data_IF_467924375904
#
_entry.id   IF_467924375904
#
_cell.length_a   1.000
_cell.length_b   1.000
_cell.length_c   1.000
_cell.angle_alpha   90.00
_cell.angle_beta   90.00
_cell.angle_gamma   90.00
#
_symmetry.space_group_name_H-M   'P 1'
#
loop_
_entity.id
_entity.type
_entity.pdbx_description
1 polymer ?
#
# COMPACT_ATOMS: atom_id res chain seq x y z
N UNK A 1 2.09 -11.48 -12.55
CA UNK A 1 3.14 -10.31 -11.84
C UNK A 1 2.51 -10.63 -10.24
N UNK A 2 3.70 -10.42 -9.79
CA UNK A 2 3.19 -10.27 -7.91
C UNK A 2 3.70 -9.23 -7.47
N UNK A 3 2.56 -8.42 -6.99
CA UNK A 3 2.91 -6.94 -6.34
C UNK A 3 2.95 -7.40 -4.40
N UNK A 4 4.26 -6.65 -3.93
CA UNK A 4 3.74 -6.48 -2.65
C UNK A 4 3.31 -5.81 -1.75
N UNK A 5 2.10 -6.11 -0.80
CA UNK A 5 1.30 -4.88 -0.42
C UNK A 5 1.53 -5.40 1.41
N UNK A 6 1.56 -3.82 1.45
CA UNK A 6 1.67 -3.51 3.04
C UNK A 6 0.58 -2.95 3.69
N UNK A 7 0.05 -3.59 4.53
CA UNK A 7 -0.97 -3.20 5.48
C UNK A 7 -1.20 -1.87 6.89
N UNK A 8 -1.99 -1.47 6.75
CA UNK A 8 -1.55 -0.47 8.26
C UNK A 8 -3.27 -0.35 9.00
N UNK A 9 -3.40 -0.15 9.99
CA UNK A 9 -4.22 0.13 10.44
C UNK A 9 -4.43 1.71 10.80
N UNK A 10 -5.28 1.87 10.16
CA UNK A 10 -5.19 4.04 10.33
C UNK A 10 -5.39 3.78 11.98
N UNK A 11 -4.69 4.77 12.36
CA UNK A 11 -4.54 5.21 13.56
C UNK A 11 -5.86 6.54 14.11
N UNK A 12 -5.51 7.69 13.77
CA UNK A 12 -6.65 8.67 14.14
C UNK A 12 -7.11 9.00 13.05
N UNK A 13 -6.99 8.26 11.68
CA UNK A 13 -7.50 8.79 10.43
C UNK A 13 -9.35 8.50 10.34
N UNK A 14 -9.82 9.25 9.35
CA UNK A 14 -11.25 9.53 8.70
C UNK A 14 -11.84 8.09 8.33
N UNK A 15 -10.92 7.32 8.39
CA UNK A 15 -11.66 6.03 7.50
C UNK A 15 -12.26 5.12 9.61
N UNK A 16 -13.90 5.01 8.25
CA UNK A 16 -14.38 3.71 9.69
C UNK A 16 -13.88 2.80 10.46
N UNK A 17 -13.99 2.47 11.69
CA UNK A 17 -13.75 1.63 12.28
C UNK A 17 -13.92 -0.13 12.02
N UNK A 18 -12.25 -0.80 11.67
CA UNK A 18 -12.31 -2.03 11.24
C UNK A 18 -11.87 -1.94 9.92
N UNK A 19 -11.54 -0.74 8.97
CA UNK A 19 -10.88 -0.46 8.39
C UNK A 19 -9.08 -0.20 8.11
N UNK A 20 -8.79 -1.01 6.78
CA UNK A 20 -7.38 -1.08 7.01
C UNK A 20 -7.12 -0.06 5.17
N UNK A 21 -5.55 0.54 5.22
CA UNK A 21 -5.28 0.98 4.62
C UNK A 21 -3.97 -0.86 3.97
N UNK A 22 -4.10 -0.40 2.51
CA UNK A 22 -3.06 -1.36 1.44
C UNK A 22 -2.41 -0.27 0.71
N UNK A 23 -1.24 -0.38 0.56
CA UNK A 23 0.05 0.21 0.09
C UNK A 23 0.68 -0.72 -0.69
N UNK A 24 1.06 -0.35 -2.28
CA UNK A 24 1.85 -1.37 -3.26
C UNK A 24 2.82 -0.17 -3.17
N UNK A 25 4.38 -0.51 -2.65
CA UNK A 25 5.18 0.42 -2.66
C UNK A 25 5.73 0.83 -3.99
N UNK A 26 6.04 -0.06 -4.68
CA UNK A 26 6.35 -0.38 -5.75
C UNK A 26 6.03 0.63 -7.10
N UNK A 27 4.50 0.62 -6.82
CA UNK A 27 3.37 1.44 -8.00
C UNK A 27 3.15 3.28 -6.95
N UNK A 28 3.38 3.02 -5.62
CA UNK A 28 3.22 4.08 -5.26
C UNK A 28 1.40 4.15 -4.99
N UNK A 29 0.84 3.42 -5.11
CA UNK A 29 -0.35 3.12 -4.25
C UNK A 29 -1.29 3.00 -3.56
N UNK A 30 -2.25 3.71 -3.35
CA UNK A 30 -2.93 3.35 -1.54
C UNK A 30 -4.45 3.65 -1.79
N UNK A 31 -4.50 2.32 -1.24
CA UNK A 31 -6.20 2.33 -0.94
C UNK A 31 -6.44 1.74 0.53
N UNK A 32 -7.97 1.43 0.77
CA UNK A 32 -8.59 1.21 1.63
C UNK A 32 -9.71 0.22 1.90
N UNK A 33 -9.73 -0.94 3.07
CA UNK A 33 -10.80 -1.54 2.83
C UNK A 33 -11.69 -1.99 4.35
N UNK A 34 -12.39 -2.54 4.25
CA UNK A 34 -12.80 -2.97 5.63
C UNK A 34 -11.98 -4.73 5.93
N UNK A 35 -11.81 -4.56 6.99
CA UNK A 35 -10.79 -5.76 7.19
C UNK A 35 -9.36 -5.89 6.18
N UNK A 36 -8.43 -6.60 6.91
CA UNK A 36 -7.23 -7.03 6.01
C UNK A 36 -7.40 -7.36 4.26
N UNK A 37 -8.77 -8.17 4.23
CA UNK A 37 -9.25 -8.97 3.02
C UNK A 37 -9.98 -8.12 2.34
N UNK A 38 -10.82 -7.02 3.03
CA UNK A 38 -11.40 -5.83 1.86
C UNK A 38 -10.40 -4.79 1.85
N UNK A 39 -9.22 -4.36 2.25
CA UNK A 39 -8.17 -4.03 1.99
C UNK A 39 -7.69 -4.53 0.32
N UNK A 40 -7.34 -5.85 0.52
CA UNK A 40 -6.60 -6.28 -0.48
C UNK A 40 -7.41 -6.95 -1.44
N UNK A 41 -8.65 -6.69 -1.37
CA UNK A 41 -9.61 -6.77 -2.56
C UNK A 41 -9.49 -5.33 -3.44
N UNK A 42 -9.45 -4.07 -2.71
CA UNK A 42 -9.50 -3.21 -3.15
C UNK A 42 -8.39 -2.76 -4.31
N UNK A 43 -7.17 -3.39 -3.63
CA UNK A 43 -5.84 -3.12 -3.71
C UNK A 43 -5.78 -4.23 -4.92
N UNK A 44 -6.13 -5.00 -4.71
CA UNK A 44 -6.28 -6.19 -7.01
C UNK A 44 -7.15 -4.89 -7.38
N UNK A 45 -8.17 -4.76 -7.05
CA UNK A 45 -9.15 -3.51 -8.26
C UNK A 45 -7.91 -2.55 -8.65
N UNK A 46 -7.41 -1.60 -7.85
CA UNK A 46 -7.14 -0.94 -7.85
C UNK A 46 -6.01 -0.99 -8.70
N UNK A 47 -4.54 -2.54 -8.61
CA UNK A 47 -3.66 -2.97 -9.67
C UNK A 47 -4.18 -3.03 -11.30
N UNK A 48 -5.36 -3.49 -10.79
CA UNK A 48 -5.89 -4.00 -11.94
C UNK A 48 -6.20 -2.82 -13.60
N UNK A 49 -6.78 -1.80 -12.84
CA UNK A 49 -7.28 -0.47 -13.14
C UNK A 49 -5.72 0.38 -13.88
N UNK A 50 -5.27 0.41 -12.92
CA UNK A 50 -3.74 0.80 -13.06
C UNK A 50 -3.22 0.27 -14.55
N UNK A 51 -3.37 -0.63 -14.21
CA UNK A 51 -2.37 -1.52 -15.49
C UNK A 51 -2.83 -1.18 -16.93
N UNK A 52 -3.94 -1.43 -16.56
CA UNK A 52 -4.96 -1.42 -17.60
C UNK A 52 -4.90 0.21 -18.06
N UNK A 53 -4.69 1.10 -17.27
CA UNK A 53 -4.38 2.09 -18.18
C UNK A 53 -3.34 2.83 -18.78
N UNK A 54 -2.06 2.24 -17.60
CA UNK A 54 -0.79 1.96 -18.26
C UNK A 54 -0.90 1.37 -19.97
N UNK A 55 -1.07 0.47 -19.93
CA UNK A 55 -1.40 -0.33 -21.15
C UNK A 55 -1.82 0.34 -22.19
N UNK A 56 -3.04 1.31 -22.05
CA UNK A 56 -3.66 1.54 -22.93
C UNK A 56 -3.00 3.19 -23.18
N UNK A 57 -2.26 3.65 -22.06
CA UNK A 57 -1.29 4.86 -23.05
C UNK A 57 -0.12 4.65 -23.52
N UNK A 58 0.32 2.98 -23.98
CA UNK A 58 1.70 2.80 -24.81
C UNK A 58 2.46 2.59 -23.34
N UNK A 59 2.61 3.00 -22.05
CA UNK A 59 3.81 3.18 -21.40
C UNK A 59 4.31 1.63 -21.03
N UNK A 60 5.43 1.82 -20.42
CA UNK A 60 5.90 0.67 -20.32
C UNK A 60 5.53 0.15 -18.82
N UNK A 61 5.45 -1.33 -18.65
CA UNK A 61 4.69 -1.87 -17.28
C UNK A 61 5.96 -2.55 -16.70
N UNK A 62 6.80 -1.68 -15.70
CA UNK A 62 7.96 -2.42 -15.18
C UNK A 62 7.29 -3.69 -14.33
N UNK A 63 7.92 -4.68 -14.68
CA UNK A 63 7.89 -5.98 -13.40
C UNK A 63 8.08 -5.60 -11.64
N UNK A 64 7.23 -5.92 -11.28
CA UNK A 64 7.45 -6.02 -10.01
C UNK A 64 8.89 -6.66 -9.68
N UNK A 65 9.71 -5.99 -8.77
CA UNK A 65 10.87 -6.58 -7.88
C UNK A 65 10.28 -7.18 -6.72
N UNK A 66 11.33 -7.86 -6.01
CA UNK A 66 11.21 -8.72 -4.91
C UNK A 66 11.44 -7.71 -3.84
N UNK A 67 9.88 -8.20 -3.10
CA UNK A 67 9.87 -7.36 -2.00
C UNK A 67 10.17 -7.48 -0.31
N UNK A 68 11.03 -6.66 0.02
CA UNK A 68 11.04 -7.10 1.61
C UNK A 68 10.06 -6.24 2.27
N UNK A 69 9.57 -6.71 3.30
CA UNK A 69 9.26 -5.47 4.62
C UNK A 69 10.15 -5.71 6.03
N UNK A 70 10.04 -4.48 7.05
CA UNK A 70 10.54 -4.74 8.18
C UNK A 70 10.34 -3.54 8.76
N UNK A 71 10.19 -3.41 10.13
CA UNK A 71 9.65 -2.25 10.97
C UNK A 71 10.67 -2.72 11.62
N UNK A 72 11.60 -0.85 11.90
CA UNK A 72 12.32 -0.39 13.10
C UNK A 72 11.59 0.46 14.07
N UNK A 73 11.83 0.05 15.41
CA UNK A 73 11.82 1.12 16.68
C UNK A 73 12.81 2.16 16.67
N UNK A 74 12.10 3.17 17.31
CA UNK A 74 12.40 4.63 17.71
C UNK A 74 12.62 4.43 18.92
N UNK A 75 13.53 5.13 19.33
CA UNK A 75 13.56 5.45 20.75
C UNK A 75 13.19 7.08 21.19
N UNK A 76 12.47 7.38 22.25
CA UNK A 76 11.84 8.52 22.22
C UNK A 76 12.94 9.97 22.54
N UNK A 77 14.53 9.45 22.55
CA UNK A 77 15.48 9.94 23.03
C UNK A 77 16.07 10.69 21.52
N UNK A 78 15.81 9.86 20.45
CA UNK A 78 15.54 10.63 19.19
C UNK A 78 14.99 12.04 18.83
N UNK A 79 13.54 12.01 19.55
CA UNK A 79 12.44 13.18 19.40
C UNK A 79 13.14 14.30 19.99
N UNK A 80 14.26 13.64 21.20
CA UNK A 80 14.48 15.31 21.69
C UNK A 80 15.85 16.31 21.48
N UNK A 81 15.89 15.85 20.27
CA UNK A 81 17.20 16.56 19.83
C UNK A 81 17.22 17.87 19.25
N UNK A 82 17.18 19.07 20.27
CA UNK A 82 16.77 20.75 19.42
C UNK A 82 17.59 21.58 20.39
#
# INVERSE_FOLDING_TARGET
MTYGILFEKPGTSDLPQGYYYAHVPALGLTTHGEGIEGARAAAEDLLKLWLSEKRAAGEAIDLPAETFFSTIEISESALQSA
#
